data_IF_480466401017
#
_entry.id   IF_480466401017
#
_cell.length_a   1.000
_cell.length_b   1.000
_cell.length_c   1.000
_cell.angle_alpha   90.00
_cell.angle_beta   90.00
_cell.angle_gamma   90.00
#
_symmetry.space_group_name_H-M   'P 1'
#
loop_
_entity.id
_entity.type
_entity.pdbx_description
1 polymer ?
#
# COMPACT_ATOMS: atom_id res chain seq x y z
N UNK A 1 -6.13 -17.81 -20.40
CA UNK A 1 -5.23 -18.23 -19.42
C UNK A 1 -5.61 -17.73 -17.58
N UNK A 2 -5.58 -16.61 -17.77
CA UNK A 2 -5.92 -15.82 -16.26
C UNK A 2 -7.28 -16.76 -15.73
N UNK A 3 -8.14 -17.20 -16.50
CA UNK A 3 -9.20 -17.29 -16.21
C UNK A 3 -9.31 -19.05 -15.52
N UNK A 4 -9.01 -19.97 -15.94
CA UNK A 4 -8.33 -21.30 -15.70
C UNK A 4 -7.71 -20.90 -14.52
N UNK A 5 -6.81 -20.30 -14.25
CA UNK A 5 -5.81 -20.43 -12.87
C UNK A 5 -6.56 -20.00 -11.57
N UNK A 6 -7.47 -18.89 -12.14
CA UNK A 6 -8.85 -18.89 -11.10
C UNK A 6 -9.52 -19.67 -10.81
N UNK A 7 -10.26 -20.46 -11.61
CA UNK A 7 -11.08 -21.68 -11.43
C UNK A 7 -10.58 -22.47 -10.52
N UNK A 8 -9.47 -22.97 -11.47
CA UNK A 8 -8.54 -24.44 -10.53
C UNK A 8 -7.83 -23.68 -8.96
N UNK A 9 -7.12 -22.74 -8.82
CA UNK A 9 -6.74 -22.24 -7.85
C UNK A 9 -6.84 -20.85 -7.45
N UNK A 10 -8.11 -20.99 -6.60
CA UNK A 10 -8.12 -18.80 -6.60
C UNK A 10 -7.92 -18.44 -4.78
N UNK A 11 -7.05 -19.37 -4.32
CA UNK A 11 -6.18 -18.96 -3.16
C UNK A 11 -4.97 -18.64 -3.96
N UNK A 12 -4.27 -19.58 -4.77
CA UNK A 12 -3.36 -19.28 -5.42
C UNK A 12 -3.26 -17.95 -6.25
N UNK A 13 -4.53 -17.98 -7.02
CA UNK A 13 -4.52 -16.85 -7.84
C UNK A 13 -4.49 -15.46 -6.99
N UNK A 14 -5.63 -15.51 -5.82
CA UNK A 14 -4.82 -14.16 -4.81
C UNK A 14 -3.79 -13.96 -4.45
N UNK A 15 -3.02 -14.89 -3.95
CA UNK A 15 -1.93 -14.83 -3.71
C UNK A 15 -0.50 -13.84 -4.57
N UNK A 16 -0.95 -14.55 -5.90
CA UNK A 16 -0.35 -13.98 -7.02
C UNK A 16 -0.76 -12.42 -6.81
N UNK A 17 -1.79 -12.19 -7.44
CA UNK A 17 -2.58 -10.97 -7.38
C UNK A 17 -1.91 -9.83 -6.08
N UNK A 18 -1.93 -10.70 -4.60
CA UNK A 18 -1.55 -9.77 -3.71
C UNK A 18 0.01 -9.37 -3.92
N UNK A 19 0.85 -10.01 -4.05
CA UNK A 19 2.08 -10.09 -4.73
C UNK A 19 2.65 -8.99 -5.62
N UNK A 20 1.34 -8.88 -6.69
CA UNK A 20 1.90 -8.33 -7.91
C UNK A 20 1.88 -6.47 -7.83
N UNK A 21 -0.13 -6.42 -6.87
CA UNK A 21 0.13 -5.06 -6.74
C UNK A 21 0.93 -4.51 -5.69
N UNK A 22 1.15 -5.43 -4.25
CA UNK A 22 2.32 -4.49 -3.68
C UNK A 22 3.54 -4.55 -3.21
N UNK A 23 4.22 -5.43 -4.34
CA UNK A 23 5.75 -5.79 -4.70
C UNK A 23 6.26 -5.06 -5.93
N UNK A 24 5.62 -5.95 -6.78
CA UNK A 24 5.95 -5.17 -8.47
C UNK A 24 5.48 -4.45 -9.16
N UNK A 25 4.30 -4.21 -9.15
CA UNK A 25 3.83 -2.62 -9.88
C UNK A 25 4.25 -1.56 -9.07
N UNK A 26 4.38 -1.35 -7.63
CA UNK A 26 4.91 0.30 -6.90
C UNK A 26 6.47 -0.18 -8.08
N UNK A 27 7.33 -1.28 -7.61
CA UNK A 27 8.81 -0.98 -8.28
C UNK A 27 8.54 -0.33 -9.59
N UNK A 28 8.02 -0.83 -10.26
CA UNK A 28 7.38 -0.89 -11.98
C UNK A 28 7.37 0.97 -12.01
N UNK A 29 6.42 0.60 -11.82
CA UNK A 29 6.12 2.39 -11.53
C UNK A 29 6.76 3.15 -11.14
N UNK A 30 7.69 3.00 -10.11
CA UNK A 30 8.84 4.08 -9.75
C UNK A 30 10.02 3.99 -10.94
N UNK A 31 10.26 3.02 -11.67
CA UNK A 31 11.37 3.05 -12.93
C UNK A 31 11.00 3.75 -13.76
N UNK A 32 9.63 4.22 -14.06
CA UNK A 32 8.89 4.76 -14.96
C UNK A 32 8.67 6.09 -14.96
N UNK A 33 8.64 6.69 -13.74
CA UNK A 33 7.54 7.61 -13.00
C UNK A 33 8.27 8.23 -12.20
N UNK A 34 8.57 9.41 -11.65
CA UNK A 34 9.05 10.12 -10.57
C UNK A 34 7.84 10.72 -10.05
N UNK A 35 8.06 10.43 -8.64
CA UNK A 35 7.11 10.74 -7.38
C UNK A 35 6.33 11.87 -7.29
N UNK A 36 5.16 12.67 -7.28
CA UNK A 36 5.13 13.89 -7.47
C UNK A 36 4.13 13.98 -6.26
N UNK A 37 4.33 15.61 -5.94
CA UNK A 37 2.98 16.09 -4.69
C UNK A 37 2.95 15.42 -3.38
N UNK A 38 1.69 15.70 -2.86
CA UNK A 38 1.51 15.30 -1.15
C UNK A 38 0.41 14.21 -1.03
N UNK A 39 0.28 13.39 -0.89
CA UNK A 39 -1.07 12.51 -0.69
C UNK A 39 -1.26 12.69 1.17
N UNK A 40 -2.42 13.22 1.46
CA UNK A 40 -3.15 13.01 2.48
C UNK A 40 -4.49 12.34 2.23
N UNK A 41 -4.32 11.28 3.21
CA UNK A 41 -5.10 10.12 3.76
C UNK A 41 -5.72 9.66 4.84
N UNK A 42 -6.88 10.27 5.09
CA UNK A 42 -7.60 10.35 6.18
C UNK A 42 -8.96 8.87 6.66
N UNK A 43 -8.23 8.38 7.62
CA UNK A 43 -9.30 7.35 7.75
C UNK A 43 -8.10 6.05 6.84
N UNK A 44 -7.07 5.58 7.54
CA UNK A 44 -6.83 4.59 6.72
C UNK A 44 -7.04 2.89 6.83
N UNK A 45 -8.00 2.67 8.49
CA UNK A 45 -8.61 1.38 8.60
C UNK A 45 -7.54 0.54 8.81
N UNK A 46 -7.54 -0.17 7.30
CA UNK A 46 -6.49 -1.91 7.11
C UNK A 46 -5.42 -1.11 6.42
N UNK A 47 -5.10 0.19 5.91
CA UNK A 47 -4.55 0.64 5.03
C UNK A 47 -4.09 0.10 3.78
N UNK A 48 -5.18 -0.94 3.22
CA UNK A 48 -4.82 -1.47 1.40
C UNK A 48 -5.00 -0.43 0.45
N UNK A 49 -6.19 0.71 0.27
CA UNK A 49 -5.96 1.30 -0.34
C UNK A 49 -5.04 2.60 -0.47
N UNK A 50 -4.89 2.76 0.81
CA UNK A 50 -3.44 3.92 0.89
C UNK A 50 -2.09 2.92 0.30
N UNK A 51 -1.88 1.54 0.78
CA UNK A 51 -0.93 0.84 0.46
C UNK A 51 -0.59 0.46 -1.34
N UNK A 52 -1.67 1.02 -1.90
CA UNK A 52 -2.29 0.46 -3.31
C UNK A 52 -1.38 2.33 -4.39
N UNK A 53 -1.32 3.42 -3.75
CA UNK A 53 -1.20 4.50 -4.07
C UNK A 53 0.15 5.13 -3.48
N UNK A 54 0.02 5.12 -2.15
CA UNK A 54 1.53 5.87 -1.40
C UNK A 54 2.90 6.14 -2.24
N UNK A 55 3.07 4.99 -2.98
CA UNK A 55 4.03 5.22 -3.97
C UNK A 55 4.31 5.74 -5.12
N UNK A 56 3.49 6.70 -5.28
CA UNK A 56 2.99 7.54 -6.77
C UNK A 56 3.43 8.72 -6.06
N UNK A 57 3.47 9.44 -4.56
CA UNK A 57 3.91 10.87 -4.30
C UNK A 57 5.25 10.76 -3.43
N UNK A 58 5.40 11.96 -3.86
CA UNK A 58 7.10 12.17 -3.11
C UNK A 58 6.79 12.50 -1.69
N UNK A 59 5.43 12.76 -0.77
CA UNK A 59 5.15 12.62 0.30
C UNK A 59 3.80 11.80 0.41
N UNK A 60 3.82 11.14 1.72
CA UNK A 60 2.48 10.09 2.03
C UNK A 60 2.42 10.49 3.52
N UNK A 61 0.84 11.38 3.99
CA UNK A 61 0.43 11.02 5.30
C UNK A 61 -0.89 10.42 5.72
N UNK A 62 -0.62 9.81 6.50
CA UNK A 62 -2.06 8.99 6.69
C UNK A 62 -1.94 9.27 8.17
N UNK A 63 -3.82 9.28 8.44
CA UNK A 63 -4.31 9.47 9.45
C UNK A 63 -5.41 8.23 10.31
N UNK A 64 -5.05 7.98 11.42
CA UNK A 64 -6.12 6.85 11.80
C UNK A 64 -6.52 7.73 13.41
N UNK A 65 -7.73 7.53 13.23
CA UNK A 65 -8.18 7.84 14.53
C UNK A 65 -8.13 6.56 15.91
N UNK A 66 -8.60 5.20 15.33
CA UNK A 66 -8.66 4.05 15.88
C UNK A 66 -6.81 3.65 16.65
N UNK A 67 -6.62 3.80 17.88
CA UNK A 67 -5.11 3.87 18.26
C UNK A 67 -4.38 2.51 17.96
N UNK A 68 -5.68 1.21 17.75
CA UNK A 68 -5.15 0.10 17.43
C UNK A 68 -4.78 -0.29 16.44
N UNK A 69 -5.83 0.22 15.64
CA UNK A 69 -5.30 0.09 13.56
C UNK A 69 -3.99 0.67 13.76
N UNK A 70 -3.91 2.26 14.40
CA UNK A 70 -2.62 3.14 14.33
C UNK A 70 -1.37 2.08 14.16
N UNK A 71 -1.51 1.67 15.76
CA UNK A 71 -0.28 0.72 15.98
C UNK A 71 0.26 -0.66 14.82
N UNK A 72 -1.10 -1.35 14.49
CA UNK A 72 -1.14 -2.12 13.45
C UNK A 72 -0.28 -0.96 11.85
N UNK A 73 -0.95 -0.23 11.89
CA UNK A 73 -0.20 0.35 10.26
C UNK A 73 1.00 1.06 10.79
N UNK A 74 1.57 1.26 11.80
CA UNK A 74 2.81 1.47 12.05
C UNK A 74 3.88 0.45 11.73
N UNK A 75 3.45 -0.86 12.42
CA UNK A 75 4.24 -1.87 12.22
C UNK A 75 4.04 -2.25 10.40
N UNK A 76 2.82 -2.13 9.85
CA UNK A 76 2.92 -2.23 8.38
C UNK A 76 3.94 -1.14 7.48
N UNK A 77 4.16 0.07 7.72
CA UNK A 77 4.59 0.83 7.07
C UNK A 77 5.97 1.39 7.55
N UNK A 78 6.54 1.02 8.91
CA UNK A 78 7.61 1.12 9.76
C UNK A 78 8.16 0.84 9.16
N UNK A 79 8.45 -0.44 8.24
CA UNK A 79 9.57 -1.03 7.48
C UNK A 79 9.31 -0.90 6.01
N UNK A 80 8.71 -0.06 5.64
CA UNK A 80 9.01 0.35 4.03
C UNK A 80 9.51 1.33 4.32
N UNK A 81 10.81 1.73 4.31
CA UNK A 81 12.19 3.01 4.10
C UNK A 81 12.13 4.01 3.60
N UNK A 82 10.71 4.38 2.77
CA UNK A 82 10.29 5.66 2.22
C UNK A 82 10.74 6.60 3.12
N UNK A 83 11.32 7.39 3.04
CA UNK A 83 11.46 8.57 4.12
C UNK A 83 10.67 9.42 3.92
N UNK A 84 9.57 9.77 3.44
CA UNK A 84 8.55 10.29 3.45
C UNK A 84 6.65 10.02 3.44
N UNK A 85 7.39 8.97 4.80
CA UNK A 85 5.93 8.78 5.00
C UNK A 85 5.38 9.22 6.67
N UNK A 86 4.46 9.49 6.49
CA UNK A 86 3.96 10.11 8.42
C UNK A 86 2.71 9.73 8.54
N UNK A 87 2.73 8.92 9.54
CA UNK A 87 1.97 8.67 10.77
C UNK A 87 1.52 9.31 11.60
N UNK A 88 0.27 9.60 11.63
CA UNK A 88 -0.39 10.44 13.19
C UNK A 88 -2.06 9.58 13.35
N UNK A 89 -1.87 10.03 14.53
CA UNK A 89 -3.05 9.85 15.44
C UNK A 89 -3.71 11.07 15.22
N UNK A 90 -5.20 10.90 15.21
CA UNK A 90 -6.44 12.51 15.56
C UNK A 90 -6.54 11.24 16.42
#
# INVERSE_FOLDING_TARGET
MKIFIREKFPNFYQFLCFIWKQKIKPKLWLVFNKPKGTLVYVGLNKGDSFAAIHYKFKIAIGYEANPDLYKKLVKKFKQKKHKDFQLCSI
#
